data_IF_639992453036
#
_entry.id   IF_639992453036
#
_cell.length_a   1.000
_cell.length_b   1.000
_cell.length_c   1.000
_cell.angle_alpha   90.00
_cell.angle_beta   90.00
_cell.angle_gamma   90.00
#
_symmetry.space_group_name_H-M   'P 1'
#
loop_
_entity.id
_entity.type
_entity.pdbx_description
1 polymer ?
#
# COMPACT_ATOMS: atom_id res chain seq x y z
N UNK A 1 -15.62 -14.25 -20.55
CA UNK A 1 -15.00 -13.62 -19.27
C UNK A 1 -15.49 -12.69 -18.54
N UNK A 2 -15.76 -12.34 -17.24
CA UNK A 2 -16.21 -10.62 -16.07
C UNK A 2 -14.46 -10.90 -16.02
N UNK A 3 -14.69 -9.29 -15.38
CA UNK A 3 -13.44 -8.60 -14.57
C UNK A 3 -13.70 -7.87 -13.35
N UNK A 4 -13.10 -6.84 -12.87
CA UNK A 4 -13.75 -5.56 -12.64
C UNK A 4 -12.14 -4.94 -12.97
N UNK A 5 -12.22 -3.83 -13.52
CA UNK A 5 -11.25 -2.86 -13.99
C UNK A 5 -11.47 -1.45 -13.08
N UNK A 6 -10.40 -1.34 -11.99
CA UNK A 6 -10.27 -0.45 -11.01
C UNK A 6 -9.23 1.04 -11.87
N UNK A 7 -9.62 2.08 -12.23
CA UNK A 7 -8.84 3.22 -13.24
C UNK A 7 -8.57 4.11 -12.14
N UNK A 8 -7.90 4.92 -12.18
CA UNK A 8 -7.27 6.08 -11.44
C UNK A 8 -6.75 7.47 -12.43
N UNK A 9 -7.37 8.69 -12.75
CA UNK A 9 -6.95 9.76 -13.35
C UNK A 9 -6.62 10.84 -12.61
N UNK A 10 -5.37 11.17 -12.29
CA UNK A 10 -5.09 11.78 -11.46
C UNK A 10 -4.81 13.38 -11.93
N UNK A 11 -5.04 13.95 -13.27
CA UNK A 11 -5.52 15.10 -13.75
C UNK A 11 -6.85 15.70 -13.59
N UNK A 12 -7.99 14.33 -13.46
CA UNK A 12 -9.23 14.66 -13.24
C UNK A 12 -9.26 13.98 -11.11
N UNK A 13 -8.23 14.01 -10.60
CA UNK A 13 -8.54 13.97 -9.35
C UNK A 13 -9.54 12.33 -8.75
N UNK A 14 -9.43 11.60 -9.98
CA UNK A 14 -10.56 10.65 -9.67
C UNK A 14 -9.81 9.26 -9.67
N UNK A 15 -9.41 8.54 -8.29
CA UNK A 15 -9.09 7.66 -8.01
C UNK A 15 -9.35 6.26 -7.48
N UNK A 16 -9.33 5.07 -7.84
CA UNK A 16 -9.79 3.64 -7.26
C UNK A 16 -11.06 3.71 -7.54
N UNK A 17 -11.89 3.97 -9.04
CA UNK A 17 -12.82 3.89 -9.57
C UNK A 17 -13.14 2.33 -10.09
N UNK A 18 -13.79 1.97 -9.48
CA UNK A 18 -14.17 0.26 -9.74
C UNK A 18 -15.45 0.57 -11.00
N UNK A 19 -15.59 -0.04 -11.95
CA UNK A 19 -16.32 -0.79 -12.51
C UNK A 19 -16.40 -2.21 -13.09
N UNK A 20 -17.51 -2.48 -13.38
CA UNK A 20 -17.88 -4.17 -14.40
C UNK A 20 -17.35 -4.26 -15.38
N UNK A 21 -16.22 -5.26 -16.02
CA UNK A 21 -16.27 -5.30 -17.64
C UNK A 21 -16.53 -6.83 -18.19
N UNK A 22 -16.65 -7.01 -19.31
CA UNK A 22 -16.32 -8.13 -19.97
C UNK A 22 -15.57 -8.54 -20.73
N UNK A 23 -14.79 -9.30 -20.87
CA UNK A 23 -13.57 -9.80 -21.95
C UNK A 23 -14.65 -10.32 -23.31
N UNK A 24 -13.82 -10.12 -24.20
CA UNK A 24 -14.82 -10.38 -25.78
C UNK A 24 -13.98 -11.20 -26.05
N UNK A 25 -14.23 -12.12 -27.48
CA UNK A 25 -13.53 -13.19 -28.22
C UNK A 25 -12.42 -12.08 -29.03
N UNK A 26 -10.78 -12.69 -28.80
CA UNK A 26 -10.01 -11.87 -29.21
C UNK A 26 -10.39 -11.85 -30.87
N UNK A 27 -9.75 -10.50 -31.56
CA UNK A 27 -9.37 -9.89 -32.52
C UNK A 27 -8.32 -11.00 -33.23
N UNK A 28 -8.36 -10.92 -34.29
CA UNK A 28 -6.91 -11.04 -35.29
C UNK A 28 -6.12 -10.17 -35.82
N UNK A 29 -6.31 -8.88 -35.45
CA UNK A 29 -5.04 -8.18 -34.90
C UNK A 29 -3.99 -8.07 -33.75
N UNK A 30 -3.18 -7.83 -33.89
CA UNK A 30 -2.16 -8.14 -32.69
C UNK A 30 -1.61 -6.99 -32.77
N UNK A 31 -2.05 -5.54 -33.13
CA UNK A 31 -0.94 -3.82 -32.23
C UNK A 31 -1.58 -4.06 -30.91
N UNK A 32 -0.92 -3.06 -30.29
CA UNK A 32 -1.15 -2.95 -28.76
C UNK A 32 -1.42 -4.49 -27.82
N UNK A 33 -1.09 -5.35 -28.06
CA UNK A 33 -1.38 -6.26 -27.09
C UNK A 33 -0.57 -6.24 -25.80
N UNK A 34 -1.04 -6.42 -24.46
CA UNK A 34 -0.77 -7.07 -23.28
C UNK A 34 -0.98 -8.26 -23.07
N UNK A 35 0.00 -9.80 -23.31
CA UNK A 35 -0.35 -10.69 -23.18
C UNK A 35 0.09 -11.48 -21.97
N UNK A 36 -0.92 -12.08 -21.17
CA UNK A 36 -0.78 -12.20 -20.00
C UNK A 36 -0.85 -13.90 -20.07
N UNK A 37 -0.15 -14.82 -19.63
CA UNK A 37 0.37 -16.36 -19.29
C UNK A 37 0.11 -16.54 -17.87
N UNK A 38 -1.08 -16.83 -17.45
CA UNK A 38 -1.14 -17.53 -15.85
C UNK A 38 -0.50 -19.05 -15.61
N UNK A 39 0.20 -19.85 -17.16
CA UNK A 39 0.16 -21.16 -16.78
C UNK A 39 2.18 -21.35 -16.22
N UNK A 40 2.65 -19.45 -16.20
CA UNK A 40 3.59 -19.23 -16.24
C UNK A 40 4.28 -18.58 -15.23
N UNK A 41 4.60 -18.96 -13.77
CA UNK A 41 4.57 -18.61 -12.46
C UNK A 41 6.20 -18.45 -12.31
N UNK A 42 6.23 -17.06 -11.28
CA UNK A 42 7.36 -16.24 -10.96
C UNK A 42 7.56 -16.55 -9.33
N UNK A 43 8.37 -15.20 -8.73
CA UNK A 43 8.20 -15.50 -7.46
C UNK A 43 6.84 -15.48 -6.65
N UNK A 44 6.49 -15.75 -5.52
CA UNK A 44 5.17 -15.62 -4.45
C UNK A 44 5.97 -14.26 -4.19
N UNK A 45 4.98 -13.47 -3.69
CA UNK A 45 5.03 -11.57 -3.03
C UNK A 45 4.32 -12.02 -1.72
N UNK A 46 5.11 -11.68 -1.02
CA UNK A 46 4.73 -11.78 0.55
C UNK A 46 3.51 -10.55 1.33
N UNK A 47 3.68 -10.14 0.47
CA UNK A 47 2.43 -8.69 0.75
C UNK A 47 2.86 -7.45 0.57
N UNK A 48 2.36 -6.31 1.21
CA UNK A 48 2.68 -4.69 1.07
C UNK A 48 2.25 -4.40 1.90
N UNK A 49 3.14 -2.90 2.24
CA UNK A 49 2.92 -2.61 3.70
C UNK A 49 3.81 -1.01 3.87
N UNK A 50 3.85 -0.60 4.94
CA UNK A 50 3.90 0.75 5.42
C UNK A 50 5.59 0.72 5.96
N UNK A 51 6.27 1.72 6.99
CA UNK A 51 7.21 1.60 7.85
C UNK A 51 6.51 2.31 9.08
N UNK A 52 6.69 2.04 10.05
CA UNK A 52 6.12 2.61 11.77
C UNK A 52 7.88 3.38 11.76
N UNK A 53 7.83 4.56 11.75
CA UNK A 53 8.86 5.41 12.22
C UNK A 53 8.32 6.22 13.59
N UNK A 54 9.43 6.72 14.00
CA UNK A 54 8.71 7.37 16.15
C UNK A 54 8.11 8.48 15.39
N UNK A 55 8.58 9.24 14.32
CA UNK A 55 7.78 10.94 13.94
C UNK A 55 6.39 10.31 13.13
N UNK A 56 6.02 9.48 12.43
CA UNK A 56 4.88 8.56 12.17
C UNK A 56 3.83 8.10 13.49
N UNK A 57 4.33 7.73 14.72
CA UNK A 57 4.01 7.72 16.16
C UNK A 57 4.03 9.01 16.35
N UNK A 58 4.38 10.02 16.67
CA UNK A 58 4.06 11.04 17.02
C UNK A 58 2.96 11.91 16.40
N UNK A 59 3.10 12.12 14.82
CA UNK A 59 1.57 12.49 14.22
C UNK A 59 0.56 11.85 14.33
N UNK A 60 1.02 10.13 14.42
CA UNK A 60 -0.71 9.36 15.22
C UNK A 60 -1.01 10.06 16.42
N UNK A 61 -0.08 10.07 17.40
CA UNK A 61 -0.56 10.74 18.65
C UNK A 61 -1.22 11.62 18.96
N UNK A 62 -0.84 12.74 18.16
CA UNK A 62 -1.33 14.22 17.63
C UNK A 62 -2.50 14.25 17.67
N UNK A 63 -3.13 13.17 16.70
CA UNK A 63 -4.76 12.67 16.23
C UNK A 63 -5.53 12.64 17.15
N UNK A 64 -7.19 12.81 16.85
CA UNK A 64 -8.22 12.93 17.34
C UNK A 64 -8.43 11.18 17.59
N UNK A 65 -8.96 10.80 18.81
CA UNK A 65 -8.94 9.26 18.54
C UNK A 65 -10.21 8.74 17.30
N UNK A 66 -11.05 9.21 17.02
CA UNK A 66 -11.90 9.23 15.39
C UNK A 66 -10.85 9.55 14.37
N UNK A 67 -10.35 9.91 14.66
CA UNK A 67 -8.97 10.24 13.41
C UNK A 67 -8.15 9.29 13.16
N UNK A 68 -7.36 8.46 14.95
CA UNK A 68 -6.64 7.10 15.02
C UNK A 68 -7.56 5.87 13.86
N UNK A 69 -8.77 6.05 14.92
CA UNK A 69 -9.68 4.69 14.32
C UNK A 69 -9.59 5.07 12.70
N UNK A 70 -9.84 5.87 11.94
CA UNK A 70 -10.07 6.12 10.72
C UNK A 70 -8.27 5.91 9.92
N UNK A 71 -7.72 6.63 10.25
CA UNK A 71 -6.59 5.91 9.62
C UNK A 71 -5.72 4.56 9.83
N UNK A 72 -5.70 3.86 10.91
CA UNK A 72 -6.07 2.52 11.20
C UNK A 72 -6.78 1.62 10.23
N UNK A 73 -8.09 1.52 10.15
CA UNK A 73 -9.01 1.75 8.69
C UNK A 73 -8.76 1.47 7.64
N UNK A 74 -8.00 2.44 7.35
CA UNK A 74 -7.70 3.15 5.72
C UNK A 74 -6.47 1.96 5.59
N UNK A 75 -5.23 2.31 6.43
CA UNK A 75 -4.02 1.76 6.06
C UNK A 75 -4.68 -0.14 5.99
N UNK A 76 -5.14 -0.29 7.48
CA UNK A 76 -4.42 -1.93 7.79
C UNK A 76 -6.38 -2.31 7.63
N UNK A 77 -7.39 -2.12 7.51
CA UNK A 77 -8.82 -3.15 7.57
C UNK A 77 -8.48 -3.85 6.31
N UNK A 78 -9.29 -5.03 6.04
CA UNK A 78 -9.21 -5.94 4.63
C UNK A 78 -10.49 -5.50 4.19
N UNK A 79 -10.96 -3.95 4.05
CA UNK A 79 -11.56 -3.74 3.38
C UNK A 79 -11.36 -2.33 2.45
N UNK A 80 -10.00 -1.95 2.65
CA UNK A 80 -9.43 -0.87 2.53
C UNK A 80 -7.87 -1.44 1.59
N UNK A 81 -6.88 -0.60 2.00
CA UNK A 81 -5.16 -0.72 1.95
C UNK A 81 -4.82 -2.07 2.12
N UNK A 82 -5.42 -2.72 3.31
CA UNK A 82 -4.86 -4.31 3.68
C UNK A 82 -3.69 -4.38 4.01
N UNK A 83 -2.99 -3.76 4.52
CA UNK A 83 -1.39 -3.56 4.48
C UNK A 83 -1.33 -4.95 5.50
N UNK A 84 -0.42 -6.11 4.82
CA UNK A 84 0.11 -6.94 5.57
C UNK A 84 1.62 -6.96 6.30
N UNK A 85 2.23 -6.13 5.40
CA UNK A 85 3.37 -6.32 6.10
C UNK A 85 3.60 -4.84 6.73
N UNK A 86 5.14 -4.59 7.62
CA UNK A 86 5.42 -3.67 7.80
C UNK A 86 6.98 -3.80 8.52
N UNK A 87 7.60 -2.07 8.19
CA UNK A 87 8.81 -2.46 8.85
C UNK A 87 9.20 -1.53 10.27
N UNK A 88 10.15 -1.91 10.68
CA UNK A 88 10.31 -0.66 12.32
C UNK A 88 11.77 -0.43 12.08
N UNK A 89 12.08 0.74 12.35
CA UNK A 89 13.60 1.41 12.25
C UNK A 89 14.00 0.34 13.72
N UNK A 90 15.08 -0.10 13.82
CA UNK A 90 15.58 -0.51 15.87
C UNK A 90 16.58 1.09 15.85
N UNK A 91 16.42 1.31 16.82
CA UNK A 91 17.19 2.57 17.25
C UNK A 91 16.26 3.94 16.31
N UNK A 92 16.81 5.14 16.66
CA UNK A 92 16.49 6.27 15.99
C UNK A 92 16.86 6.14 14.63
N UNK A 93 16.33 6.51 13.86
CA UNK A 93 16.05 6.92 12.53
C UNK A 93 16.27 8.38 11.85
N UNK A 94 16.32 9.07 10.66
CA UNK A 94 16.10 10.52 10.06
C UNK A 94 15.00 10.83 10.70
N UNK A 95 13.57 10.02 10.64
CA UNK A 95 12.02 10.27 11.15
C UNK A 95 11.96 10.12 12.27
N UNK A 96 13.13 10.28 13.37
CA UNK A 96 12.86 10.45 15.07
C UNK A 96 13.14 12.09 15.06
N UNK A 97 12.27 12.12 16.62
CA UNK A 97 12.93 13.56 17.49
C UNK A 97 14.09 13.81 17.13
N UNK A 98 14.71 13.08 17.64
CA UNK A 98 16.31 12.97 17.88
C UNK A 98 17.12 11.53 18.04
N UNK A 99 18.26 12.01 18.27
CA UNK A 99 19.08 10.54 18.03
C UNK A 99 19.53 9.50 19.52
N UNK A 100 18.77 8.55 19.35
CA UNK A 100 18.35 7.93 20.19
C UNK A 100 19.00 6.33 19.91
N UNK A 101 20.25 6.22 20.97
CA UNK A 101 20.60 4.52 20.96
C UNK A 101 20.04 3.82 21.66
N UNK A 102 19.66 2.55 21.89
CA UNK A 102 19.39 1.41 22.48
C UNK A 102 20.59 1.62 23.90
N UNK A 103 21.75 1.24 23.36
CA UNK A 103 23.27 1.04 24.19
C UNK A 103 23.70 2.52 23.88
N UNK A 104 23.44 3.15 24.86
CA UNK A 104 24.14 4.29 25.35
C UNK A 104 25.01 3.44 26.44
N UNK A 105 26.25 3.44 26.28
CA UNK A 105 27.42 3.40 27.61
C UNK A 105 28.04 4.42 28.06
N UNK A 106 27.07 5.10 29.25
CA UNK A 106 28.08 6.31 29.35
C UNK A 106 29.16 5.59 30.34
N UNK A 107 30.57 6.41 29.93
CA UNK A 107 31.39 6.04 30.14
C UNK A 107 31.40 7.00 31.78
#
# INVERSE_FOLDING_TARGET
>A
MKGRLISSDPYRQQFLVERAVSFSHRQRDCSELISVLPRHTLQQIDGFGGSFTEGAGVVFNSMSEKTKAQFLSLYFSAQEHNYTLARMPIQSCDFSLGQLRVCRFQR
#
